data_IF_313624556349
#
_entry.id   IF_313624556349
#
_cell.length_a   1.000
_cell.length_b   1.000
_cell.length_c   1.000
_cell.angle_alpha   90.00
_cell.angle_beta   90.00
_cell.angle_gamma   90.00
#
_symmetry.space_group_name_H-M   'P 1'
#
loop_
_entity.id
_entity.type
_entity.pdbx_description
1 polymer ?
#
# COMPACT_ATOMS: atom_id res chain seq x y z
N UNK A 1 -48.53 -53.66 21.40
CA UNK A 1 -48.83 -52.87 21.08
C UNK A 1 -47.25 -51.46 21.74
N UNK A 2 -46.72 -51.52 20.38
CA UNK A 2 -45.09 -50.82 21.06
C UNK A 2 -45.03 -49.62 21.45
N UNK A 3 -44.70 -49.31 22.73
CA UNK A 3 -44.79 -47.74 23.21
C UNK A 3 -43.41 -47.38 23.38
N UNK A 4 -43.85 -46.29 21.73
CA UNK A 4 -42.22 -45.85 21.60
C UNK A 4 -42.55 -44.61 22.92
N UNK A 5 -41.20 -45.15 23.10
CA UNK A 5 -40.74 -44.67 24.59
C UNK A 5 -40.18 -43.07 24.62
N UNK A 6 -40.52 -42.07 25.43
CA UNK A 6 -40.68 -40.34 25.30
C UNK A 6 -39.28 -40.27 25.23
N UNK A 7 -38.40 -41.15 25.22
CA UNK A 7 -37.19 -41.09 25.08
C UNK A 7 -35.85 -40.53 24.19
N UNK A 8 -36.73 -41.17 22.86
CA UNK A 8 -36.32 -40.89 21.68
C UNK A 8 -36.59 -39.56 21.24
N UNK A 9 -37.30 -38.85 21.35
CA UNK A 9 -38.04 -36.92 20.87
C UNK A 9 -37.54 -36.31 22.19
N UNK A 10 -36.65 -36.66 23.17
CA UNK A 10 -35.23 -36.10 23.81
C UNK A 10 -33.76 -35.91 23.15
N UNK A 11 -34.09 -37.35 22.68
CA UNK A 11 -32.48 -37.40 22.50
C UNK A 11 -32.72 -36.43 20.72
N UNK A 12 -33.58 -36.34 20.17
CA UNK A 12 -33.33 -35.63 19.10
C UNK A 12 -33.84 -33.81 19.12
N UNK A 13 -34.56 -33.54 20.16
CA UNK A 13 -34.56 -32.35 20.18
C UNK A 13 -33.17 -31.58 21.33
N UNK A 14 -32.12 -32.43 22.12
CA UNK A 14 -31.11 -31.85 22.38
C UNK A 14 -29.77 -31.90 20.95
N UNK A 15 -30.48 -33.21 20.19
CA UNK A 15 -29.37 -32.98 18.76
C UNK A 15 -29.91 -31.58 18.10
N UNK A 16 -31.02 -30.88 17.81
CA UNK A 16 -31.11 -30.04 17.19
C UNK A 16 -31.07 -28.71 18.13
N UNK A 17 -31.10 -28.56 19.42
CA UNK A 17 -30.39 -27.46 19.98
C UNK A 17 -29.15 -27.46 19.98
N UNK A 18 -28.15 -28.60 20.26
CA UNK A 18 -26.81 -28.39 19.91
C UNK A 18 -26.31 -28.29 18.52
N UNK A 19 -27.06 -28.39 17.16
CA UNK A 19 -26.46 -28.15 15.56
C UNK A 19 -26.82 -26.41 15.74
N UNK A 20 -28.11 -26.16 16.53
CA UNK A 20 -28.08 -24.28 16.21
C UNK A 20 -27.00 -23.42 16.84
N UNK A 21 -26.60 -24.16 18.08
CA UNK A 21 -25.80 -23.43 18.88
C UNK A 21 -24.36 -23.51 17.70
N UNK A 22 -24.26 -24.44 17.11
CA UNK A 22 -22.86 -24.74 16.74
C UNK A 22 -22.87 -23.85 15.14
N UNK A 23 -24.28 -24.15 14.58
CA UNK A 23 -24.50 -23.25 13.51
C UNK A 23 -24.57 -21.83 13.92
N UNK A 24 -24.87 -21.49 14.65
CA UNK A 24 -24.99 -19.87 15.53
C UNK A 24 -23.33 -19.07 15.47
N UNK A 25 -22.34 -20.41 16.33
CA UNK A 25 -21.11 -20.14 16.37
C UNK A 25 -20.50 -20.02 15.32
N UNK A 26 -20.34 -20.99 14.06
CA UNK A 26 -20.05 -20.66 12.62
C UNK A 26 -20.60 -19.60 12.42
N UNK A 27 -21.36 -19.06 11.79
CA UNK A 27 -21.89 -18.06 11.50
C UNK A 27 -21.09 -16.74 12.08
N UNK A 28 -21.22 -16.85 13.73
CA UNK A 28 -20.53 -15.81 14.50
C UNK A 28 -19.31 -15.80 13.87
N UNK A 29 -18.18 -16.56 13.96
CA UNK A 29 -16.74 -16.74 13.58
C UNK A 29 -16.44 -16.36 11.83
N UNK A 30 -17.61 -16.61 11.56
CA UNK A 30 -17.81 -16.25 9.79
C UNK A 30 -17.60 -15.18 9.82
N UNK A 31 -18.42 -14.18 10.23
CA UNK A 31 -18.86 -12.89 10.13
C UNK A 31 -17.99 -12.33 10.39
N UNK A 32 -17.25 -12.46 11.74
CA UNK A 32 -15.94 -11.89 12.69
C UNK A 32 -14.73 -11.68 11.55
N UNK A 33 -14.75 -13.21 10.94
CA UNK A 33 -13.75 -13.44 10.21
C UNK A 33 -13.37 -12.58 9.17
N UNK A 34 -14.62 -12.06 8.42
CA UNK A 34 -15.18 -11.77 6.96
C UNK A 34 -14.79 -10.30 7.72
N UNK A 35 -15.67 -9.41 8.74
CA UNK A 35 -14.88 -7.61 9.18
C UNK A 35 -13.43 -7.87 8.96
N UNK A 36 -13.00 -8.78 9.64
CA UNK A 36 -11.46 -8.66 10.09
C UNK A 36 -10.98 -8.42 8.33
N UNK A 37 -11.07 -9.27 8.02
CA UNK A 37 -10.70 -9.09 6.20
C UNK A 37 -10.55 -8.22 5.59
N UNK A 38 -12.43 -7.53 5.93
CA UNK A 38 -12.65 -6.39 5.51
C UNK A 38 -11.90 -5.13 5.75
N UNK A 39 -11.78 -4.88 7.36
CA UNK A 39 -11.16 -3.54 7.98
C UNK A 39 -9.72 -3.88 7.88
N UNK A 40 -8.74 -4.51 7.39
CA UNK A 40 -8.05 -4.46 7.65
C UNK A 40 -7.13 -3.18 6.76
N UNK A 41 -6.78 -2.54 6.89
CA UNK A 41 -6.16 -1.21 6.12
C UNK A 41 -4.74 -1.31 5.88
N UNK A 42 -4.37 -2.61 6.30
CA UNK A 42 -2.62 -2.81 5.96
C UNK A 42 -2.64 -3.55 4.59
N UNK A 43 -3.54 -4.10 4.24
CA UNK A 43 -3.46 -4.71 2.72
C UNK A 43 -3.34 -3.95 1.78
N UNK A 44 -3.98 -2.70 1.43
CA UNK A 44 -4.18 -1.87 0.64
C UNK A 44 -3.58 -0.98 0.09
N UNK A 45 -1.77 -0.92 0.80
CA UNK A 45 -0.90 -0.07 0.24
C UNK A 45 -0.07 -1.35 -0.69
N UNK A 46 -0.19 -2.37 -1.24
CA UNK A 46 0.75 -2.77 -2.81
C UNK A 46 -0.13 -2.71 -3.56
N UNK A 47 -0.68 -1.44 -4.35
CA UNK A 47 -0.63 -0.73 -5.34
C UNK A 47 0.74 -1.58 -6.11
N UNK A 48 0.95 -2.96 -6.35
CA UNK A 48 1.55 -3.22 -7.49
C UNK A 48 0.75 -2.88 -8.28
N UNK A 49 1.72 -1.74 -9.03
CA UNK A 49 1.20 -2.03 -10.51
C UNK A 49 2.48 -2.99 -11.13
N UNK A 50 1.71 -3.97 -11.35
CA UNK A 50 2.10 -4.82 -12.30
C UNK A 50 1.43 -4.44 -13.46
N UNK A 51 3.37 -3.85 -13.62
CA UNK A 51 3.13 -3.05 -15.41
C UNK A 51 2.80 -4.43 -16.00
N UNK A 52 1.28 -4.23 -16.86
CA UNK A 52 1.41 -5.27 -17.86
C UNK A 52 2.62 -5.49 -18.61
N UNK A 53 3.21 -6.86 -18.72
CA UNK A 53 3.74 -7.48 -19.92
C UNK A 53 3.04 -7.40 -21.14
N UNK A 54 2.64 -6.60 -21.26
CA UNK A 54 1.86 -6.49 -23.18
C UNK A 54 3.40 -5.91 -23.44
N UNK A 55 4.24 -6.57 -24.73
CA UNK A 55 4.67 -6.17 -25.65
C UNK A 55 4.20 -4.60 -26.19
N UNK A 56 4.30 -3.72 -25.19
CA UNK A 56 4.22 -2.30 -25.34
C UNK A 56 5.79 -1.84 -25.78
N UNK A 57 6.03 -1.78 -27.19
CA UNK A 57 7.35 -0.97 -27.80
C UNK A 57 7.08 0.79 -26.83
N UNK A 58 7.70 0.42 -25.91
CA UNK A 58 7.88 1.65 -24.88
C UNK A 58 8.71 2.57 -25.85
N UNK A 59 8.01 3.78 -26.35
CA UNK A 59 8.69 4.81 -27.20
C UNK A 59 9.89 4.74 -26.77
N UNK A 60 10.85 5.14 -27.79
CA UNK A 60 12.60 5.43 -26.85
C UNK A 60 12.60 6.74 -25.91
N UNK A 61 11.47 7.35 -25.56
CA UNK A 61 11.56 8.54 -25.42
C UNK A 61 11.43 8.64 -24.02
N UNK A 62 10.79 7.66 -23.13
CA UNK A 62 11.02 7.65 -21.64
C UNK A 62 12.43 7.78 -20.98
N UNK A 63 12.55 8.93 -20.85
CA UNK A 63 13.99 8.91 -19.74
C UNK A 63 13.79 8.61 -18.63
N UNK A 64 14.53 7.74 -18.07
CA UNK A 64 14.84 7.41 -16.67
C UNK A 64 13.80 8.38 -15.59
N UNK A 65 12.71 7.66 -14.55
CA UNK A 65 12.55 9.01 -13.75
C UNK A 65 13.90 9.11 -12.82
N UNK A 66 13.19 10.65 -12.35
CA UNK A 66 14.34 11.27 -11.52
C UNK A 66 14.05 10.26 -9.91
N UNK A 67 15.21 10.01 -9.58
CA UNK A 67 14.51 9.38 -8.18
C UNK A 67 15.20 10.43 -6.86
N UNK A 68 14.12 10.63 -6.07
CA UNK A 68 14.37 11.69 -4.50
C UNK A 68 14.22 10.26 -3.45
N UNK A 69 15.48 10.51 -2.95
CA UNK A 69 15.04 9.58 -1.77
C UNK A 69 15.09 10.07 -0.41
N UNK A 70 14.15 9.98 0.41
CA UNK A 70 14.16 10.34 2.35
C UNK A 70 14.79 9.03 2.69
N UNK A 71 15.95 9.45 3.71
CA UNK A 71 16.13 8.50 4.34
C UNK A 71 14.97 8.94 5.92
N UNK A 72 15.82 7.66 6.69
CA UNK A 72 14.79 7.66 8.40
C UNK A 72 15.74 8.74 9.07
N UNK A 73 16.78 9.41 8.83
CA UNK A 73 16.73 10.30 9.10
C UNK A 73 16.35 11.93 8.97
N UNK A 74 15.28 12.14 7.92
CA UNK A 74 14.73 13.19 7.20
C UNK A 74 15.84 13.89 6.27
N UNK A 75 16.74 13.02 5.50
CA UNK A 75 17.99 13.66 4.55
C UNK A 75 17.33 13.35 3.27
N UNK A 76 17.27 13.80 2.63
CA UNK A 76 17.30 14.24 1.19
C UNK A 76 18.29 14.19 0.37
N UNK A 77 18.12 12.54 -0.72
CA UNK A 77 19.22 12.37 -1.83
C UNK A 77 18.41 12.62 -3.01
N UNK A 78 19.34 12.99 -3.49
CA UNK A 78 19.00 13.11 -5.51
C UNK A 78 20.22 12.27 -5.89
N UNK A 79 19.61 11.22 -6.49
CA UNK A 79 20.88 9.98 -7.34
C UNK A 79 21.46 9.70 -6.34
N UNK A 80 21.50 9.68 -5.17
CA UNK A 80 22.47 8.88 -4.20
C UNK A 80 23.19 9.96 -3.33
N UNK A 81 22.96 11.31 -4.03
CA UNK A 81 24.17 12.29 -3.37
C UNK A 81 23.21 13.36 -2.34
N UNK A 82 23.35 13.48 -1.24
CA UNK A 82 22.68 14.25 -0.23
C UNK A 82 22.37 16.10 -0.97
N UNK A 83 21.50 16.12 -0.61
CA UNK A 83 20.79 17.88 -1.23
C UNK A 83 20.10 18.31 -0.30
N UNK A 84 20.25 19.82 0.05
CA UNK A 84 18.85 20.74 0.75
C UNK A 84 18.32 20.83 -0.01
N UNK A 85 17.20 21.53 0.61
CA UNK A 85 15.89 21.35 -0.38
C UNK A 85 15.80 23.15 -1.50
N UNK A 86 16.95 23.49 -1.23
CA UNK A 86 16.95 25.10 -2.39
C UNK A 86 17.79 24.46 -3.26
N UNK A 87 18.87 22.79 -2.68
CA UNK A 87 19.32 22.90 -4.19
C UNK A 87 19.30 21.41 -4.92
N UNK A 88 17.99 21.19 -4.15
CA UNK A 88 17.34 20.15 -4.94
C UNK A 88 15.86 20.49 -5.81
N UNK A 89 15.72 22.15 -5.21
CA UNK A 89 15.05 22.79 -6.28
C UNK A 89 15.42 23.36 -7.65
N UNK A 90 16.89 23.82 -7.25
CA UNK A 90 17.53 24.42 -8.36
C UNK A 90 17.92 22.91 -9.37
N UNK A 91 18.56 22.08 -9.16
CA UNK A 91 18.81 21.01 -10.21
C UNK A 91 17.60 20.08 -10.57
N UNK A 92 16.33 20.00 -9.54
CA UNK A 92 14.99 19.72 -10.37
C UNK A 92 14.90 20.29 -11.35
N UNK A 93 14.90 21.88 -11.35
CA UNK A 93 14.01 22.54 -12.56
C UNK A 93 15.20 22.51 -13.26
N UNK A 94 16.34 22.37 -13.32
CA UNK A 94 17.57 22.24 -14.56
C UNK A 94 17.32 20.72 -15.56
N UNK A 95 17.21 19.46 -14.55
CA UNK A 95 16.97 18.90 -14.86
C UNK A 95 15.44 18.27 -15.76
N UNK A 96 14.41 19.07 -15.15
CA UNK A 96 13.09 18.97 -16.10
C UNK A 96 13.41 19.79 -17.17
N UNK A 97 13.85 21.16 -17.26
CA UNK A 97 14.21 22.22 -18.45
C UNK A 97 14.58 20.95 -19.34
N UNK A 98 15.45 20.10 -19.46
CA UNK A 98 16.03 19.13 -20.38
C UNK A 98 14.56 18.66 -20.86
N UNK A 99 13.63 17.79 -20.18
CA UNK A 99 12.13 17.10 -20.21
C UNK A 99 11.75 17.44 -19.43
N UNK A 100 10.51 18.34 -19.66
CA UNK A 100 8.97 18.63 -19.14
C UNK A 100 8.05 17.41 -18.61
N UNK A 101 8.57 15.77 -19.49
CA UNK A 101 7.56 15.20 -19.46
C UNK A 101 8.22 13.93 -18.46
N UNK A 102 9.82 14.12 -17.87
CA UNK A 102 10.37 13.14 -17.14
C UNK A 102 9.67 12.92 -15.80
N UNK A 103 8.93 11.83 -15.08
CA UNK A 103 8.50 11.59 -13.90
C UNK A 103 10.11 11.43 -12.92
N UNK A 104 9.22 12.22 -11.45
CA UNK A 104 10.12 12.67 -10.66
C UNK A 104 9.48 11.28 -9.40
N UNK A 105 10.13 10.61 -8.80
CA UNK A 105 9.44 9.49 -7.95
C UNK A 105 10.22 9.93 -6.46
N UNK A 106 9.68 10.20 -5.53
CA UNK A 106 9.75 10.07 -4.33
C UNK A 106 9.74 8.76 -3.68
N UNK A 107 10.91 8.71 -3.06
CA UNK A 107 11.45 7.68 -2.31
C UNK A 107 11.32 7.53 -0.96
N UNK A 108 10.69 7.41 -0.05
CA UNK A 108 10.59 7.31 1.61
C UNK A 108 10.78 6.40 2.10
N UNK A 109 11.57 6.22 3.66
CA UNK A 109 11.61 5.45 4.47
C UNK A 109 10.28 5.59 5.11
N UNK A 110 9.55 4.03 5.68
CA UNK A 110 8.56 3.97 6.66
C UNK A 110 8.67 5.29 7.98
N UNK A 111 9.70 5.65 8.06
CA UNK A 111 10.23 6.40 9.16
C UNK A 111 10.00 7.72 9.12
N UNK A 112 10.09 8.47 7.94
CA UNK A 112 10.42 9.42 7.48
C UNK A 112 8.76 10.17 8.30
N UNK A 113 9.27 11.08 8.65
CA UNK A 113 8.27 12.61 9.02
C UNK A 113 7.31 12.82 7.99
N UNK A 114 6.38 12.68 7.82
CA UNK A 114 5.11 13.10 6.49
C UNK A 114 5.38 14.56 5.91
N UNK A 115 5.67 15.45 7.33
CA UNK A 115 5.96 16.80 7.00
C UNK A 115 6.80 16.87 5.96
N UNK A 116 8.41 15.84 6.81
CA UNK A 116 9.58 16.48 5.62
C UNK A 116 9.06 15.81 3.84
N UNK A 117 7.82 14.39 3.54
CA UNK A 117 7.73 14.06 2.11
C UNK A 117 6.83 15.64 1.88
N UNK A 118 6.20 16.35 2.23
CA UNK A 118 5.22 17.51 1.95
C UNK A 118 6.31 18.67 1.44
N UNK A 119 7.33 18.92 1.99
CA UNK A 119 8.13 19.29 1.75
C UNK A 119 8.53 19.41 0.79
N UNK A 120 9.31 18.03 0.34
CA UNK A 120 9.85 17.76 -0.90
C UNK A 120 9.12 18.03 -2.12
N UNK A 121 7.56 17.13 -1.69
CA UNK A 121 6.75 17.28 -2.92
C UNK A 121 6.45 18.55 -3.21
N UNK A 122 6.16 19.42 -2.05
CA UNK A 122 6.16 21.40 -2.52
C UNK A 122 7.58 21.22 -3.50
N UNK A 123 8.69 21.03 -3.33
CA UNK A 123 9.72 21.88 -3.43
C UNK A 123 10.25 20.91 -5.34
N UNK A 124 9.34 19.15 -5.80
CA UNK A 124 9.23 19.28 -6.72
C UNK A 124 8.30 20.16 -7.29
N UNK A 125 6.97 20.12 -7.48
CA UNK A 125 6.12 21.00 -7.94
C UNK A 125 6.20 22.22 -8.44
N UNK A 126 7.11 23.20 -7.12
CA UNK A 126 7.61 24.33 -7.26
C UNK A 126 8.73 24.65 -8.60
N UNK A 127 9.32 23.31 -8.79
CA UNK A 127 10.55 22.94 -9.60
C UNK A 127 9.79 23.15 -11.15
N UNK A 128 8.41 23.04 -11.51
CA UNK A 128 7.95 22.50 -12.87
C UNK A 128 7.41 20.89 -13.00
N UNK A 129 7.49 20.13 -11.95
CA UNK A 129 6.88 18.40 -12.15
C UNK A 129 5.95 18.27 -12.97
N UNK A 130 5.83 17.78 -14.02
CA UNK A 130 4.38 17.62 -14.26
C UNK A 130 3.73 15.74 -13.64
N UNK A 131 4.78 15.14 -13.55
CA UNK A 131 4.73 13.54 -13.19
C UNK A 131 5.31 13.42 -11.65
N UNK A 132 4.35 13.66 -10.64
CA UNK A 132 4.77 13.30 -9.34
C UNK A 132 4.42 11.95 -8.93
N UNK A 133 5.33 10.81 -8.34
CA UNK A 133 4.86 9.75 -7.42
C UNK A 133 5.84 9.34 -6.59
N UNK A 134 4.89 8.80 -5.85
CA UNK A 134 5.32 8.30 -3.90
C UNK A 134 5.73 7.32 -4.19
N UNK A 135 6.88 6.61 -3.37
CA UNK A 135 7.25 5.23 -3.49
C UNK A 135 7.86 5.10 -2.25
N UNK A 136 7.20 4.54 -0.72
CA UNK A 136 7.24 4.15 0.51
C UNK A 136 8.15 2.99 0.28
N UNK A 137 9.30 2.65 0.56
CA UNK A 137 10.28 1.74 1.43
C UNK A 137 10.44 1.02 2.31
N UNK A 138 9.81 -0.05 2.34
CA UNK A 138 9.89 -1.30 4.00
C UNK A 138 11.04 -1.87 3.22
N UNK A 139 12.11 -1.09 4.34
CA UNK A 139 13.59 -2.26 4.27
C UNK A 139 12.88 -3.33 4.41
N UNK A 140 13.13 -4.62 3.85
CA UNK A 140 13.33 -6.05 4.43
C UNK A 140 14.05 -6.39 5.65
N UNK A 141 13.50 -7.22 6.35
CA UNK A 141 13.89 -7.43 7.64
C UNK A 141 14.77 -8.53 7.62
N UNK A 142 15.68 -8.39 7.39
CA UNK A 142 17.16 -9.03 7.31
C UNK A 142 17.11 -9.69 8.68
#
# INVERSE_FOLDING_TARGET
>A
MKIKTHRDSIVSLESVAITDIILNMFIFFFTSFSLVYTFNPMRESRIIVKLPQADVKVPADQKEPIIVTINSRNEVFLNNRPKTLRDLRTELQSLIAFSKTRAVIVRADKNVIFDRVVQVMDVAKNAGVERLGIAIEEKPHS
#
